data_IF_716093573438
#
_entry.id   IF_716093573438
#
_cell.length_a   1.000
_cell.length_b   1.000
_cell.length_c   1.000
_cell.angle_alpha   90.00
_cell.angle_beta   90.00
_cell.angle_gamma   90.00
#
_symmetry.space_group_name_H-M   'P 1'
#
loop_
_entity.id
_entity.type
_entity.pdbx_description
1 polymer ?
#
# COMPACT_ATOMS: atom_id res chain seq x y z
N UNK A 1 -5.36 11.85 22.80
CA UNK A 1 -3.78 12.40 22.25
C UNK A 1 -2.63 11.50 22.29
N UNK A 2 -2.77 10.63 21.03
CA UNK A 2 -1.75 9.82 20.18
C UNK A 2 -0.80 10.55 19.65
N UNK A 3 0.65 9.74 19.75
CA UNK A 3 1.83 10.68 18.95
C UNK A 3 1.40 9.95 17.32
N UNK A 4 1.09 10.89 16.49
CA UNK A 4 1.27 10.36 14.97
C UNK A 4 2.81 9.44 14.42
N UNK A 5 3.09 8.45 14.24
CA UNK A 5 4.32 7.57 14.06
C UNK A 5 5.05 8.51 12.88
N UNK A 6 5.83 8.98 13.19
CA UNK A 6 6.68 9.97 12.22
C UNK A 6 7.63 8.78 11.08
N UNK A 7 7.05 8.32 10.38
CA UNK A 7 7.51 7.57 9.13
C UNK A 7 8.53 8.30 8.06
N UNK A 8 9.51 9.47 8.50
CA UNK A 8 10.20 10.35 8.08
C UNK A 8 11.61 9.82 7.81
N UNK A 9 12.23 10.04 6.46
CA UNK A 9 14.05 9.45 6.48
C UNK A 9 14.56 10.39 6.75
N UNK A 10 15.52 10.23 8.25
CA UNK A 10 15.66 11.22 8.97
C UNK A 10 17.18 10.96 8.78
N UNK A 11 18.43 12.13 8.06
CA UNK A 11 19.77 12.05 7.61
C UNK A 11 20.47 13.07 8.80
N UNK A 12 21.65 12.25 9.45
CA UNK A 12 22.32 13.88 10.31
C UNK A 12 23.58 13.46 9.48
N UNK A 13 24.64 14.43 9.11
CA UNK A 13 25.33 14.55 8.80
C UNK A 13 26.74 15.34 9.77
N UNK A 14 27.70 14.64 9.43
CA UNK A 14 28.78 14.80 11.01
C UNK A 14 29.93 15.30 10.13
N UNK A 15 30.96 16.19 10.06
CA UNK A 15 31.96 16.42 9.77
C UNK A 15 33.29 15.89 10.73
N UNK A 16 34.18 15.15 10.44
CA UNK A 16 35.18 14.25 11.09
C UNK A 16 36.32 15.63 11.42
N UNK A 17 36.26 15.81 12.72
CA UNK A 17 37.42 16.76 13.29
C UNK A 17 39.24 15.89 13.28
N UNK A 18 39.23 14.70 13.24
CA UNK A 18 40.16 13.85 12.98
C UNK A 18 40.25 12.72 11.86
N UNK A 19 41.53 12.22 11.91
CA UNK A 19 41.89 11.55 10.47
C UNK A 19 40.62 10.09 10.75
N UNK A 20 40.58 9.52 9.52
CA UNK A 20 39.19 8.75 9.61
C UNK A 20 39.67 7.38 10.37
N UNK A 21 40.86 6.90 10.66
CA UNK A 21 41.06 5.46 10.96
C UNK A 21 40.95 5.36 13.00
N UNK A 22 41.23 7.24 13.05
CA UNK A 22 41.04 7.71 14.81
C UNK A 22 39.47 7.52 14.71
N UNK A 23 38.97 7.79 13.91
CA UNK A 23 37.46 7.73 14.51
C UNK A 23 36.20 6.96 14.13
N UNK A 24 36.91 5.78 13.40
CA UNK A 24 36.65 4.58 12.87
C UNK A 24 36.69 3.54 13.90
N UNK A 25 38.24 3.60 14.18
CA UNK A 25 38.62 2.84 15.85
C UNK A 25 37.60 3.02 16.83
N UNK A 26 37.18 4.17 17.24
CA UNK A 26 36.06 4.38 18.01
C UNK A 26 34.98 4.55 18.21
N UNK A 27 34.62 4.49 17.14
CA UNK A 27 32.96 3.88 16.34
C UNK A 27 33.39 2.14 16.90
N UNK A 28 34.21 1.18 16.13
CA UNK A 28 34.11 0.20 16.01
C UNK A 28 34.70 -0.49 17.49
N UNK A 29 34.65 0.53 18.82
CA UNK A 29 35.36 -0.05 19.85
C UNK A 29 33.60 -0.30 20.52
N UNK A 30 32.44 0.43 20.00
CA UNK A 30 31.16 0.40 20.55
C UNK A 30 30.48 -1.30 20.57
N UNK A 31 29.83 -1.58 21.39
CA UNK A 31 29.84 -3.20 21.35
C UNK A 31 28.36 -2.87 20.60
N UNK A 32 27.79 -2.17 20.53
CA UNK A 32 26.40 -2.30 19.69
C UNK A 32 26.03 -1.81 18.22
N UNK A 33 27.47 -1.68 17.40
CA UNK A 33 28.06 -1.27 15.88
C UNK A 33 28.99 -2.51 15.46
N UNK A 34 27.83 -2.75 14.36
CA UNK A 34 28.61 -3.94 13.52
C UNK A 34 28.77 -3.56 12.19
N UNK A 35 29.48 -4.30 11.36
CA UNK A 35 29.77 -4.02 9.95
C UNK A 35 28.36 -3.96 9.18
N UNK A 36 28.42 -3.34 8.13
CA UNK A 36 27.22 -3.45 7.02
C UNK A 36 27.70 -3.02 5.76
N UNK A 37 27.00 -3.76 4.31
CA UNK A 37 27.11 -3.76 3.34
C UNK A 37 26.92 -2.01 2.95
N UNK A 38 27.85 -1.67 1.86
CA UNK A 38 27.62 -0.63 1.31
C UNK A 38 26.80 -1.19 -0.12
N UNK A 39 25.55 -0.23 -0.31
CA UNK A 39 24.65 -0.14 -1.61
C UNK A 39 25.61 0.68 -2.64
N UNK A 40 24.71 0.33 -3.35
CA UNK A 40 25.33 0.85 -5.05
C UNK A 40 25.28 2.32 -5.10
N UNK A 41 24.01 2.88 -4.56
CA UNK A 41 24.27 4.71 -4.62
C UNK A 41 25.19 4.96 -3.43
N UNK A 42 25.31 4.57 -2.12
CA UNK A 42 26.73 5.06 -1.27
C UNK A 42 27.95 5.22 -1.83
N UNK A 43 27.71 4.02 -2.52
CA UNK A 43 29.46 4.10 -3.63
C UNK A 43 29.13 4.85 -4.59
N UNK A 44 28.32 5.14 -5.24
CA UNK A 44 27.98 6.71 -5.93
C UNK A 44 28.50 7.65 -5.69
N UNK A 45 28.13 7.75 -3.91
CA UNK A 45 27.88 9.38 -3.68
C UNK A 45 29.63 9.55 -2.87
N UNK A 46 30.25 8.43 -3.22
CA UNK A 46 31.80 8.58 -2.73
C UNK A 46 32.15 8.15 -1.02
N UNK A 47 30.99 6.88 -0.50
CA UNK A 47 32.05 6.64 0.90
C UNK A 47 32.43 5.30 0.40
N UNK A 48 33.62 5.46 1.64
CA UNK A 48 34.18 3.69 1.85
C UNK A 48 33.29 3.14 2.61
N UNK A 49 32.88 3.18 3.75
CA UNK A 49 31.98 1.88 4.39
C UNK A 49 30.96 2.38 5.36
N UNK A 50 30.42 1.21 5.63
CA UNK A 50 28.95 1.56 6.23
C UNK A 50 28.92 0.75 7.87
N UNK A 51 28.51 1.46 8.64
CA UNK A 51 27.71 0.44 9.86
C UNK A 51 26.44 0.23 10.59
N UNK A 52 25.95 -0.52 11.33
CA UNK A 52 25.25 -0.66 11.58
C UNK A 52 24.91 -0.75 12.86
N UNK A 53 24.28 0.71 13.81
CA UNK A 53 23.90 0.93 15.59
C UNK A 53 23.02 0.19 15.74
N UNK A 54 23.16 -0.96 16.97
CA UNK A 54 21.64 -1.15 17.60
C UNK A 54 21.62 -0.58 18.88
N UNK A 55 20.20 -0.94 19.33
CA UNK A 55 19.89 -0.11 20.62
C UNK A 55 20.51 -1.15 21.85
N UNK A 56 21.05 -0.16 22.55
CA UNK A 56 21.78 -1.32 23.59
C UNK A 56 20.49 -1.16 24.75
N UNK A 57 19.81 -2.64 25.26
CA UNK A 57 18.78 -3.26 25.83
C UNK A 57 19.59 -3.73 27.03
N UNK A 58 19.34 -3.29 28.57
CA UNK A 58 19.39 -3.93 29.71
C UNK A 58 19.52 -5.53 29.52
N UNK A 59 20.56 -5.58 29.87
CA UNK A 59 20.89 -7.32 29.99
C UNK A 59 20.35 -8.07 30.31
N UNK A 60 19.41 -9.51 29.28
CA UNK A 60 18.65 -10.12 29.31
C UNK A 60 17.39 -10.39 28.28
N UNK A 61 17.30 -9.33 27.46
CA UNK A 61 16.17 -9.06 26.03
C UNK A 61 16.50 -9.70 25.09
N UNK A 62 15.73 -10.09 23.85
CA UNK A 62 15.70 -10.45 22.85
C UNK A 62 16.44 -9.20 21.84
N UNK A 63 16.31 -9.79 20.25
CA UNK A 63 17.46 -9.72 19.51
C UNK A 63 17.36 -8.13 19.47
N UNK A 64 18.77 -7.46 19.11
CA UNK A 64 19.47 -5.92 19.69
C UNK A 64 17.89 -5.10 17.83
N UNK A 65 17.34 -4.29 18.48
CA UNK A 65 16.72 -3.50 17.58
C UNK A 65 17.77 -2.50 17.03
N UNK A 66 17.60 -2.50 15.72
CA UNK A 66 18.16 -1.37 14.95
C UNK A 66 18.24 0.17 14.86
N UNK A 67 18.87 0.81 15.71
CA UNK A 67 18.44 2.07 16.40
C UNK A 67 18.81 2.96 14.88
N UNK A 68 19.94 2.73 13.93
CA UNK A 68 20.05 3.24 12.62
C UNK A 68 21.49 2.95 11.80
N UNK A 69 21.73 3.29 10.70
CA UNK A 69 22.77 3.18 10.19
C UNK A 69 23.69 4.05 9.96
N UNK A 70 24.84 3.72 9.64
CA UNK A 70 26.15 4.67 9.71
C UNK A 70 26.94 5.30 8.14
N UNK A 71 26.86 5.78 7.47
CA UNK A 71 27.94 5.44 6.04
C UNK A 71 29.06 6.48 6.47
N UNK A 72 30.05 6.01 6.04
CA UNK A 72 31.49 6.14 6.67
C UNK A 72 32.08 7.25 4.99
N UNK A 73 31.92 8.15 5.26
CA UNK A 73 33.28 8.71 4.65
C UNK A 73 34.55 9.27 4.84
N UNK A 74 35.30 9.92 4.13
CA UNK A 74 36.76 9.92 4.54
C UNK A 74 36.51 10.87 5.75
N UNK A 75 35.79 11.87 5.37
CA UNK A 75 35.75 13.29 6.06
C UNK A 75 34.34 14.17 6.63
N UNK A 76 33.06 12.81 6.26
CA UNK A 76 31.83 13.57 6.28
C UNK A 76 31.39 11.77 6.83
N UNK A 77 30.71 11.72 7.61
CA UNK A 77 29.55 10.79 8.04
C UNK A 77 28.14 10.81 8.37
N UNK A 78 27.72 10.37 7.96
CA UNK A 78 26.06 10.34 7.66
C UNK A 78 25.24 9.09 8.58
N UNK A 79 24.35 9.79 9.42
CA UNK A 79 23.82 9.21 9.86
C UNK A 79 21.97 8.69 9.55
N UNK A 80 21.74 7.93 9.52
CA UNK A 80 20.55 7.50 8.59
C UNK A 80 19.46 6.78 9.53
N UNK A 81 18.20 6.93 9.84
CA UNK A 81 17.26 6.04 10.56
C UNK A 81 16.04 6.55 10.38
N UNK A 82 14.72 5.66 10.35
CA UNK A 82 13.65 6.06 10.34
C UNK A 82 12.71 6.28 11.46
N UNK A 83 12.75 7.79 11.09
CA UNK A 83 11.72 8.54 12.13
C UNK A 83 12.36 9.44 12.80
N UNK A 84 11.57 10.83 12.75
CA UNK A 84 12.52 11.79 13.71
C UNK A 84 12.57 11.92 15.44
N UNK A 85 11.80 11.28 16.25
CA UNK A 85 12.41 10.83 17.08
C UNK A 85 13.59 10.32 17.44
N UNK A 86 13.59 9.26 16.61
CA UNK A 86 14.64 7.77 16.85
C UNK A 86 15.79 8.87 16.16
N UNK A 87 16.00 9.71 15.15
CA UNK A 87 17.40 10.35 14.44
C UNK A 87 17.80 11.25 16.10
N UNK A 88 16.95 11.67 16.79
CA UNK A 88 17.48 12.70 18.09
C UNK A 88 18.08 11.35 19.24
N UNK A 89 17.56 10.70 19.05
CA UNK A 89 18.42 9.79 20.27
C UNK A 89 19.45 8.98 19.38
N UNK A 90 19.48 8.59 18.16
CA UNK A 90 20.84 7.92 17.08
C UNK A 90 22.17 8.83 17.49
N UNK A 91 21.72 10.44 17.13
CA UNK A 91 22.47 11.27 17.46
C UNK A 91 22.82 11.50 19.05
N UNK A 92 22.05 11.68 20.05
CA UNK A 92 22.94 11.20 21.23
C UNK A 92 23.80 10.59 21.43
N UNK A 93 23.28 9.60 20.81
CA UNK A 93 24.30 8.50 21.37
C UNK A 93 25.64 8.29 20.96
N UNK A 94 25.67 8.75 19.19
CA UNK A 94 26.53 9.09 18.34
C UNK A 94 27.08 10.05 18.89
N UNK A 95 26.94 11.32 19.31
CA UNK A 95 27.86 12.60 19.77
C UNK A 95 28.20 12.71 21.18
N UNK A 96 27.65 11.49 21.51
CA UNK A 96 27.97 10.56 23.43
C UNK A 96 29.38 9.79 23.06
N UNK A 97 29.92 9.19 22.00
CA UNK A 97 30.16 8.43 21.60
C UNK A 97 31.54 9.13 21.28
N UNK A 98 31.17 9.83 20.19
CA UNK A 98 32.42 10.53 19.23
C UNK A 98 33.46 11.90 20.09
N UNK A 99 32.21 12.50 20.56
CA UNK A 99 32.32 14.06 21.34
C UNK A 99 32.88 15.15 20.60
N UNK A 100 34.39 14.76 20.43
CA UNK A 100 35.05 16.00 20.02
C UNK A 100 35.46 15.94 18.74
N UNK A 101 35.60 14.51 18.28
CA UNK A 101 35.89 14.14 17.14
C UNK A 101 34.87 14.26 15.85
N UNK A 102 33.92 14.20 15.85
CA UNK A 102 32.71 14.93 15.20
C UNK A 102 32.33 15.92 15.17
N UNK A 103 31.97 16.52 14.42
CA UNK A 103 30.77 18.10 14.55
C UNK A 103 29.35 17.91 13.62
N UNK A 104 28.46 18.19 14.35
CA UNK A 104 27.35 18.21 13.33
C UNK A 104 27.37 19.57 12.72
N UNK A 105 27.00 19.12 11.14
CA UNK A 105 26.89 19.79 10.19
C UNK A 105 25.56 20.09 9.98
N UNK A 106 24.62 19.34 9.96
CA UNK A 106 23.54 19.58 9.43
C UNK A 106 22.34 17.76 9.52
N UNK A 107 21.03 18.27 9.18
CA UNK A 107 20.19 17.19 9.66
C UNK A 107 18.80 17.73 8.96
N UNK A 108 18.77 16.45 8.43
CA UNK A 108 17.41 16.67 7.12
C UNK A 108 16.36 15.59 7.09
N UNK A 109 15.23 16.42 7.48
CA UNK A 109 14.35 15.42 7.56
C UNK A 109 13.47 15.13 5.86
N UNK A 110 13.32 13.80 5.39
CA UNK A 110 12.96 13.56 4.21
C UNK A 110 11.48 12.96 4.67
N UNK A 111 10.04 13.51 4.41
CA UNK A 111 9.22 13.01 4.28
C UNK A 111 9.28 11.75 2.93
N UNK A 112 8.86 10.87 3.41
CA UNK A 112 9.12 9.41 2.07
C UNK A 112 8.26 9.40 1.05
N UNK A 113 8.78 10.48 0.47
CA UNK A 113 7.91 10.64 -1.22
C UNK A 113 9.01 9.47 -1.97
N UNK A 114 8.06 8.91 -3.04
CA UNK A 114 8.77 8.35 -3.71
C UNK A 114 9.77 8.98 -4.44
N UNK A 115 11.55 8.71 -4.49
CA UNK A 115 12.09 9.60 -5.47
C UNK A 115 12.04 10.24 -6.71
N UNK A 116 11.66 11.27 -6.84
CA UNK A 116 10.94 11.51 -8.45
C UNK A 116 11.94 11.42 -9.34
N UNK A 117 12.01 10.98 -10.40
CA UNK A 117 13.06 10.52 -11.20
C UNK A 117 13.60 12.24 -11.53
N UNK A 118 15.02 12.08 -11.49
CA UNK A 118 15.57 13.73 -11.83
C UNK A 118 15.11 14.26 -13.27
N UNK A 119 14.43 15.39 -12.80
CA UNK A 119 13.66 16.48 -13.45
C UNK A 119 14.41 16.52 -15.05
N UNK A 120 13.65 16.13 -15.98
CA UNK A 120 14.10 16.11 -17.34
C UNK A 120 14.80 17.54 -17.60
N UNK A 121 15.82 17.78 -18.44
CA UNK A 121 16.17 18.87 -19.13
C UNK A 121 14.80 19.99 -19.53
N UNK A 122 13.79 18.97 -20.03
CA UNK A 122 12.05 19.85 -20.07
C UNK A 122 11.89 20.47 -19.33
N UNK A 123 11.50 19.93 -18.19
CA UNK A 123 11.03 20.47 -16.89
C UNK A 123 12.33 21.37 -16.22
N UNK A 124 13.39 21.28 -16.46
CA UNK A 124 14.03 21.85 -16.39
C UNK A 124 13.81 23.79 -16.45
N UNK A 125 14.10 23.31 -17.90
CA UNK A 125 13.28 24.40 -18.86
C UNK A 125 11.94 25.06 -18.39
N UNK A 126 11.25 24.74 -17.68
CA UNK A 126 10.00 25.03 -17.81
C UNK A 126 10.11 25.94 -16.00
N UNK A 127 11.20 25.81 -15.21
CA UNK A 127 11.76 26.25 -13.89
C UNK A 127 12.22 27.47 -14.25
N UNK A 128 11.50 28.99 -13.78
CA UNK A 128 11.92 30.11 -13.65
C UNK A 128 12.96 30.17 -13.43
N UNK A 129 14.43 30.89 -13.82
CA UNK A 129 15.76 30.78 -13.51
C UNK A 129 16.27 31.42 -11.83
N UNK A 130 15.27 32.34 -11.49
CA UNK A 130 14.98 33.06 -10.40
C UNK A 130 15.13 31.76 -9.25
N UNK A 131 14.20 30.92 -9.41
CA UNK A 131 13.98 29.67 -8.72
C UNK A 131 15.06 28.81 -8.16
N UNK A 132 15.99 28.91 -9.08
CA UNK A 132 17.30 27.93 -9.73
C UNK A 132 18.49 28.39 -8.99
N UNK A 133 18.14 29.87 -8.89
CA UNK A 133 19.30 31.06 -7.89
C UNK A 133 19.58 30.09 -6.75
N UNK A 134 18.20 29.93 -6.00
CA UNK A 134 18.79 30.01 -4.19
C UNK A 134 17.38 28.61 -3.83
N UNK A 135 17.91 27.55 -4.59
CA UNK A 135 16.94 26.47 -3.70
C UNK A 135 16.57 26.11 -2.42
N UNK A 136 16.96 26.75 -1.74
CA UNK A 136 16.93 26.39 -0.34
C UNK A 136 16.28 27.69 0.77
N UNK A 137 15.49 28.29 -0.49
CA UNK A 137 15.09 29.70 0.22
C UNK A 137 13.55 29.90 -0.58
N UNK A 138 12.78 28.56 -0.32
CA UNK A 138 11.25 28.86 -0.86
C UNK A 138 10.53 28.96 0.49
N UNK A 139 10.47 29.95 0.48
CA UNK A 139 9.11 30.48 1.69
C UNK A 139 7.67 30.00 0.75
N UNK A 140 6.92 29.37 1.29
CA UNK A 140 5.34 28.85 0.96
C UNK A 140 4.52 29.55 1.45
N UNK A 141 4.10 30.52 0.92
CA UNK A 141 3.33 31.74 1.86
C UNK A 141 1.38 30.83 1.49
N UNK A 142 0.70 30.11 1.96
CA UNK A 142 -0.42 29.34 1.94
C UNK A 142 -1.46 30.65 2.61
N UNK A 143 -2.46 30.90 1.21
CA UNK A 143 -3.00 31.97 1.19
C UNK A 143 -4.62 31.26 1.78
N UNK A 144 -5.09 31.45 2.50
CA UNK A 144 -6.61 30.83 2.94
C UNK A 144 -7.79 31.56 2.28
N UNK A 145 -8.12 31.00 0.98
CA UNK A 145 -9.24 31.81 0.17
C UNK A 145 -10.58 31.39 1.30
N UNK A 146 -11.27 32.32 1.46
CA UNK A 146 -12.38 32.01 2.78
C UNK A 146 -13.91 31.27 1.90
N UNK A 147 -14.15 30.55 2.21
CA UNK A 147 -15.23 29.73 1.48
C UNK A 147 -16.25 30.57 1.39
N UNK A 148 -16.47 30.48 -0.30
CA UNK A 148 -17.74 31.58 -0.03
C UNK A 148 -19.24 31.10 -0.05
N UNK A 149 -20.32 31.75 0.22
CA UNK A 149 -21.69 31.09 0.81
C UNK A 149 -22.11 30.29 -0.46
N UNK A 150 -21.64 28.97 -0.18
CA UNK A 150 -22.43 27.80 -1.36
C UNK A 150 -22.50 26.83 -0.12
N UNK A 151 -24.04 26.46 -0.31
CA UNK A 151 -24.48 25.15 0.60
C UNK A 151 -23.20 24.17 0.37
N UNK A 152 -23.09 23.35 1.56
CA UNK A 152 -22.01 22.72 2.19
C UNK A 152 -22.21 21.19 1.04
N UNK A 153 -23.41 20.72 0.72
CA UNK A 153 -24.11 19.80 0.28
C UNK A 153 -23.86 19.72 -1.32
N UNK A 154 -24.07 21.38 -1.96
CA UNK A 154 -24.16 21.57 -3.59
C UNK A 154 -22.94 22.11 -3.54
N UNK A 155 -22.09 22.26 -2.77
CA UNK A 155 -20.63 22.33 -2.78
C UNK A 155 -19.39 21.10 -2.95
N UNK A 156 -20.00 20.22 -2.00
CA UNK A 156 -20.08 18.39 -2.30
C UNK A 156 -19.94 17.86 -3.58
N UNK A 157 -21.79 17.92 -3.83
CA UNK A 157 -21.40 17.39 -5.25
C UNK A 157 -21.07 17.98 -6.37
N UNK A 158 -20.98 19.28 -6.73
CA UNK A 158 -20.10 20.15 -6.97
C UNK A 158 -19.05 19.62 -7.70
N UNK A 159 -17.87 19.45 -6.48
CA UNK A 159 -16.33 19.06 -6.34
C UNK A 159 -16.68 17.59 -6.91
N UNK A 160 -17.54 16.68 -5.96
CA UNK A 160 -17.86 14.97 -7.07
C UNK A 160 -17.50 15.35 -8.26
N UNK A 161 -18.92 16.09 -8.86
CA UNK A 161 -18.97 16.32 -10.40
C UNK A 161 -17.60 16.73 -10.89
N UNK A 162 -16.89 17.49 -10.66
CA UNK A 162 -15.47 18.14 -11.07
C UNK A 162 -14.61 17.02 -10.77
N UNK A 163 -14.40 16.07 -9.90
CA UNK A 163 -13.32 15.35 -9.90
C UNK A 163 -13.99 14.07 -10.70
N UNK A 164 -15.09 13.58 -10.93
CA UNK A 164 -15.71 12.63 -12.05
C UNK A 164 -15.47 13.47 -13.24
N UNK A 165 -15.25 14.36 -13.56
CA UNK A 165 -15.29 14.70 -14.76
C UNK A 165 -13.85 15.26 -15.49
N UNK A 166 -12.85 14.81 -14.22
CA UNK A 166 -11.32 15.08 -15.03
C UNK A 166 -10.69 13.74 -15.56
N UNK A 167 -11.10 13.22 -15.73
CA UNK A 167 -11.17 12.03 -16.77
C UNK A 167 -11.27 12.56 -18.47
N UNK A 168 -12.38 13.30 -18.50
CA UNK A 168 -12.41 13.48 -19.77
C UNK A 168 -11.08 14.39 -20.68
N UNK A 169 -10.74 15.26 -19.89
CA UNK A 169 -9.19 15.97 -20.71
C UNK A 169 -7.87 15.34 -19.97
N UNK A 170 -8.03 13.61 -19.98
CA UNK A 170 -6.70 12.94 -19.33
C UNK A 170 -6.56 12.16 -20.43
N UNK A 171 -5.35 11.66 -20.96
CA UNK A 171 -5.05 11.19 -21.46
C UNK A 171 -5.18 9.87 -21.32
N UNK A 172 -5.92 8.70 -22.41
CA UNK A 172 -5.96 7.23 -21.55
C UNK A 172 -5.80 5.97 -22.60
N UNK A 173 -4.85 5.57 -22.02
CA UNK A 173 -4.14 4.22 -22.90
C UNK A 173 -5.53 3.77 -23.48
N UNK A 174 -6.07 3.64 -23.53
CA UNK A 174 -7.28 2.61 -24.40
C UNK A 174 -7.82 3.08 -25.38
N UNK A 175 -7.31 5.27 -25.25
CA UNK A 175 -7.66 6.03 -26.77
C UNK A 175 -6.46 5.97 -27.45
N UNK A 176 -5.38 5.47 -27.36
CA UNK A 176 -4.15 5.89 -28.06
C UNK A 176 -3.09 7.07 -27.23
N UNK A 177 -3.53 6.55 -25.64
CA UNK A 177 -2.85 7.92 -25.22
C UNK A 177 -3.62 9.88 -25.53
N UNK A 178 -4.82 9.71 -26.00
CA UNK A 178 -5.20 10.98 -26.01
C UNK A 178 -6.34 10.77 -25.25
N UNK A 179 -6.73 12.58 -24.87
CA UNK A 179 -8.51 12.38 -23.70
C UNK A 179 -9.42 11.81 -24.85
N UNK A 180 -10.69 11.84 -24.04
CA UNK A 180 -12.25 11.69 -24.64
C UNK A 180 -12.44 13.04 -25.22
N UNK A 181 -11.89 14.16 -25.28
CA UNK A 181 -12.36 15.28 -25.72
C UNK A 181 -11.65 15.43 -27.17
N UNK A 182 -10.63 14.38 -27.49
CA UNK A 182 -9.62 14.62 -28.20
C UNK A 182 -10.13 13.69 -29.49
N UNK A 183 -10.43 12.31 -28.60
CA UNK A 183 -10.80 10.81 -29.50
C UNK A 183 -12.16 11.33 -29.55
N UNK A 184 -13.36 11.87 -29.20
CA UNK A 184 -14.24 12.13 -30.00
C UNK A 184 -14.00 13.19 -31.48
N UNK A 185 -13.08 14.04 -31.67
CA UNK A 185 -13.43 14.05 -32.97
C UNK A 185 -12.16 13.17 -33.85
N UNK A 186 -11.97 12.16 -33.78
CA UNK A 186 -11.36 11.29 -34.23
C UNK A 186 -12.39 9.55 -34.80
N UNK A 187 -12.52 9.98 -35.68
CA UNK A 187 -13.53 8.88 -36.18
C UNK A 187 -13.22 7.11 -36.33
N UNK A 188 -11.70 7.17 -35.80
CA UNK A 188 -11.28 6.07 -35.66
C UNK A 188 -11.07 5.64 -34.40
N UNK A 189 -11.36 6.44 -33.71
CA UNK A 189 -11.01 6.25 -32.21
C UNK A 189 -12.60 5.82 -31.50
N UNK A 190 -13.69 6.69 -32.69
CA UNK A 190 -15.09 6.59 -31.53
C UNK A 190 -15.46 5.46 -31.24
N UNK A 191 -15.12 4.14 -32.12
CA UNK A 191 -15.49 2.84 -31.17
C UNK A 191 -15.43 2.85 -29.78
N UNK A 192 -14.03 3.19 -29.65
CA UNK A 192 -13.40 2.87 -28.01
C UNK A 192 -13.69 4.06 -27.24
N UNK A 193 -13.67 4.89 -27.45
CA UNK A 193 -14.75 5.97 -26.95
C UNK A 193 -15.78 5.34 -26.33
N UNK A 194 -17.02 4.71 -27.07
CA UNK A 194 -17.79 4.34 -26.63
C UNK A 194 -18.24 3.51 -25.56
N UNK A 195 -17.38 2.66 -26.36
CA UNK A 195 -17.02 1.84 -24.71
C UNK A 195 -16.61 1.77 -23.70
N UNK A 196 -15.46 2.91 -23.86
CA UNK A 196 -14.93 3.57 -22.44
C UNK A 196 -15.98 4.46 -21.82
N UNK A 197 -16.74 5.17 -22.90
CA UNK A 197 -17.87 5.56 -21.88
C UNK A 197 -18.84 4.63 -21.15
N UNK A 198 -19.27 3.68 -21.95
CA UNK A 198 -20.44 2.49 -21.79
C UNK A 198 -20.25 1.96 -20.31
N UNK A 199 -18.74 2.06 -20.03
CA UNK A 199 -18.85 1.47 -18.75
C UNK A 199 -18.53 2.45 -17.78
N UNK A 200 -18.33 3.46 -17.81
CA UNK A 200 -18.78 4.80 -16.89
C UNK A 200 -20.13 4.89 -16.75
N UNK A 201 -20.86 4.73 -17.59
CA UNK A 201 -22.66 4.83 -17.29
C UNK A 201 -22.67 4.09 -16.66
N UNK A 202 -22.66 2.58 -16.94
CA UNK A 202 -22.78 1.73 -16.57
C UNK A 202 -22.30 1.52 -14.66
N UNK A 203 -21.04 2.02 -14.31
CA UNK A 203 -20.73 2.27 -13.01
C UNK A 203 -21.21 3.30 -12.08
N UNK A 204 -21.51 4.10 -12.75
CA UNK A 204 -22.51 5.37 -12.81
C UNK A 204 -23.68 5.49 -11.75
N UNK A 205 -24.75 4.39 -13.28
CA UNK A 205 -25.71 3.38 -12.76
C UNK A 205 -25.43 3.11 -11.87
N UNK A 206 -24.86 2.01 -11.59
CA UNK A 206 -25.20 1.11 -10.29
C UNK A 206 -24.68 1.90 -9.17
N UNK A 207 -23.56 3.20 -9.03
CA UNK A 207 -23.78 3.76 -8.12
C UNK A 207 -25.17 4.61 -7.68
N UNK A 208 -25.96 5.07 -8.44
CA UNK A 208 -27.23 5.60 -8.07
C UNK A 208 -28.06 4.85 -8.01
N UNK A 209 -28.24 3.42 -8.07
CA UNK A 209 -28.68 2.84 -7.60
C UNK A 209 -28.32 2.02 -6.22
N UNK A 210 -26.96 2.18 -6.16
CA UNK A 210 -26.53 1.94 -4.46
C UNK A 210 -27.16 3.00 -3.10
N UNK A 211 -26.98 4.09 -3.92
CA UNK A 211 -26.92 5.33 -3.15
C UNK A 211 -28.35 6.06 -2.76
N UNK A 212 -29.45 5.51 -3.99
CA UNK A 212 -30.67 6.67 -4.46
C UNK A 212 -30.21 8.04 -5.02
N UNK A 213 -29.41 8.24 -5.47
CA UNK A 213 -28.92 9.19 -6.41
C UNK A 213 -29.24 9.67 -7.76
N UNK A 214 -29.22 9.98 -8.45
CA UNK A 214 -29.90 10.39 -10.02
C UNK A 214 -28.48 11.28 -11.02
N UNK A 215 -27.41 11.00 -10.41
CA UNK A 215 -26.43 11.95 -11.44
C UNK A 215 -26.49 11.31 -12.72
N UNK A 216 -26.04 12.42 -13.57
CA UNK A 216 -25.49 12.07 -15.14
C UNK A 216 -24.73 12.19 -15.59
N UNK A 217 -24.48 11.50 -17.14
CA UNK A 217 -23.34 12.22 -17.84
C UNK A 217 -24.05 12.82 -19.09
N UNK A 218 -25.15 13.28 -19.30
CA UNK A 218 -25.52 13.84 -20.29
C UNK A 218 -24.79 14.68 -20.88
N UNK A 219 -24.79 16.00 -20.16
CA UNK A 219 -23.95 17.25 -20.66
C UNK A 219 -22.81 16.71 -21.46
N UNK A 220 -21.89 15.49 -20.76
CA UNK A 220 -20.99 15.54 -21.31
C UNK A 220 -21.02 14.37 -22.93
N UNK A 221 -22.01 13.67 -22.53
CA UNK A 221 -22.20 12.69 -23.74
C UNK A 221 -22.57 13.43 -24.97
N UNK A 222 -23.52 14.92 -25.14
CA UNK A 222 -23.80 16.11 -25.77
C UNK A 222 -22.38 16.49 -25.97
N UNK A 223 -21.74 17.21 -25.17
CA UNK A 223 -20.69 17.20 -25.52
C UNK A 223 -19.58 17.05 -26.33
N UNK A 224 -19.37 15.73 -26.42
CA UNK A 224 -18.79 14.68 -27.42
C UNK A 224 -19.29 14.47 -28.08
N UNK A 225 -20.72 14.70 -28.80
CA UNK A 225 -21.25 14.47 -29.87
C UNK A 225 -21.86 12.92 -29.85
N UNK A 226 -21.97 12.53 -28.62
CA UNK A 226 -22.11 10.81 -28.28
C UNK A 226 -23.76 10.56 -27.77
N UNK A 227 -24.42 11.49 -28.87
CA UNK A 227 -25.74 11.27 -27.97
C UNK A 227 -26.71 9.92 -28.02
N UNK A 228 -26.60 9.12 -28.82
CA UNK A 228 -26.56 7.49 -29.11
C UNK A 228 -25.91 6.98 -27.21
N UNK A 229 -26.05 7.58 -26.74
CA UNK A 229 -25.33 7.09 -25.50
C UNK A 229 -26.71 7.73 -24.04
N UNK A 230 -27.19 8.38 -24.63
CA UNK A 230 -27.95 9.49 -23.63
C UNK A 230 -29.64 8.53 -23.41
N UNK A 231 -29.53 7.64 -22.09
CA UNK A 231 -30.49 7.01 -21.65
C UNK A 231 -31.50 7.69 -20.51
N UNK A 232 -32.66 7.65 -20.85
CA UNK A 232 -32.93 7.25 -18.60
C UNK A 232 -32.58 7.02 -17.47
N UNK A 233 -31.95 7.60 -16.83
CA UNK A 233 -31.69 6.81 -15.96
C UNK A 233 -32.27 5.66 -15.54
N UNK A 234 -31.95 3.92 -14.92
CA UNK A 234 -32.29 3.00 -14.69
C UNK A 234 -33.59 3.23 -13.35
N UNK A 235 -34.61 2.94 -13.29
CA UNK A 235 -35.32 3.55 -12.60
C UNK A 235 -35.26 2.49 -11.19
N UNK A 236 -34.67 3.38 -10.02
CA UNK A 236 -34.54 3.17 -8.91
C UNK A 236 -35.29 1.99 -8.44
N UNK A 237 -34.38 0.85 -8.33
CA UNK A 237 -35.06 0.02 -7.26
C UNK A 237 -35.27 -0.08 -6.15
N UNK A 238 -36.89 -0.08 -6.03
CA UNK A 238 -36.99 -0.54 -4.85
C UNK A 238 -36.52 -2.00 -4.75
N UNK A 239 -36.12 -2.41 -3.88
CA UNK A 239 -35.04 -3.50 -3.35
C UNK A 239 -36.07 -4.59 -3.80
N UNK A 240 -35.54 -5.48 -4.80
CA UNK A 240 -35.74 -6.85 -4.85
C UNK A 240 -35.08 -7.42 -5.56
N UNK A 241 -33.65 -8.17 -5.27
CA UNK A 241 -32.83 -8.76 -5.79
C UNK A 241 -33.27 -10.09 -6.45
N UNK A 242 -33.74 -9.98 -7.89
CA UNK A 242 -33.79 -11.72 -8.37
C UNK A 242 -33.02 -11.73 -9.78
N UNK A 243 -31.52 -11.80 -9.31
CA UNK A 243 -30.69 -12.37 -10.36
C UNK A 243 -31.49 -13.31 -11.51
N UNK A 244 -31.50 -12.76 -13.01
CA UNK A 244 -31.97 -13.60 -13.77
C UNK A 244 -30.72 -13.22 -14.70
N UNK A 245 -29.93 -15.03 -14.92
CA UNK A 245 -28.73 -14.75 -15.57
C UNK A 245 -29.51 -14.39 -17.20
N UNK A 246 -28.54 -14.43 -18.39
CA UNK A 246 -28.48 -14.75 -19.46
C UNK A 246 -27.16 -15.51 -19.78
N UNK A 247 -26.61 -16.73 -20.08
CA UNK A 247 -26.38 -18.07 -20.19
C UNK A 247 -25.63 -17.67 -21.93
N UNK A 248 -24.91 -17.90 -22.48
CA UNK A 248 -24.22 -18.19 -23.50
C UNK A 248 -22.80 -17.79 -24.17
N UNK A 249 -21.85 -19.12 -23.81
CA UNK A 249 -20.45 -18.82 -24.18
C UNK A 249 -19.37 -20.28 -23.46
N UNK A 250 -19.72 -20.95 -23.60
CA UNK A 250 -18.68 -22.63 -23.30
C UNK A 250 -17.17 -22.21 -23.42
N UNK A 251 -16.42 -22.05 -22.58
CA UNK A 251 -15.18 -22.21 -21.76
C UNK A 251 -14.69 -22.92 -20.96
N UNK A 252 -14.48 -24.57 -21.88
CA UNK A 252 -14.37 -25.59 -20.80
C UNK A 252 -13.47 -25.59 -20.14
N UNK A 253 -13.03 -25.14 -18.65
CA UNK A 253 -12.35 -25.20 -17.60
C UNK A 253 -13.04 -25.30 -16.58
N UNK A 254 -12.98 -26.29 -15.69
CA UNK A 254 -13.16 -26.88 -14.08
C UNK A 254 -13.80 -26.22 -13.59
N UNK A 255 -15.54 -26.47 -14.16
CA UNK A 255 -16.72 -25.48 -12.85
C UNK A 255 -16.14 -27.01 -12.02
N UNK A 256 -15.70 -26.85 -10.65
CA UNK A 256 -15.82 -27.99 -10.00
C UNK A 256 -16.79 -27.14 -9.05
N UNK A 257 -18.40 -26.92 -8.49
CA UNK A 257 -18.62 -26.86 -7.26
C UNK A 257 -17.85 -27.36 -6.33
N UNK A 258 -16.64 -26.18 -5.46
CA UNK A 258 -16.17 -26.43 -4.27
C UNK A 258 -16.62 -27.25 -3.14
N UNK A 259 -16.40 -28.60 -3.29
CA UNK A 259 -17.22 -29.30 -1.87
C UNK A 259 -16.18 -28.69 -1.10
N UNK A 260 -16.90 -28.70 0.02
CA UNK A 260 -16.13 -27.89 1.11
C UNK A 260 -15.20 -28.32 1.86
N UNK A 261 -14.43 -28.46 1.19
CA UNK A 261 -12.33 -29.38 1.97
C UNK A 261 -12.57 -29.75 3.06
N UNK A 262 -12.72 -31.00 3.25
CA UNK A 262 -13.06 -31.37 4.38
C UNK A 262 -11.15 -31.47 5.10
N UNK A 263 -10.95 -30.85 6.25
CA UNK A 263 -9.68 -31.15 6.83
C UNK A 263 -9.68 -32.78 7.14
N UNK A 264 -8.08 -32.83 7.38
CA UNK A 264 -7.47 -34.07 7.58
C UNK A 264 -8.16 -34.15 8.74
N UNK A 265 -8.66 -35.44 9.52
CA UNK A 265 -9.60 -35.59 10.08
C UNK A 265 -8.63 -35.22 12.00
N UNK A 266 -7.09 -35.37 11.80
CA UNK A 266 -6.16 -36.08 12.58
C UNK A 266 -5.64 -34.48 13.23
N UNK A 267 -5.87 -33.11 12.34
CA UNK A 267 -5.24 -31.93 12.34
C UNK A 267 -5.81 -30.93 14.03
N UNK A 268 -5.53 -30.65 14.69
CA UNK A 268 -5.84 -29.62 15.96
C UNK A 268 -6.30 -28.66 15.19
N UNK A 269 -7.23 -28.08 16.00
CA UNK A 269 -7.66 -26.96 15.81
C UNK A 269 -6.33 -25.64 15.84
N UNK A 270 -7.02 -25.00 14.82
CA UNK A 270 -5.78 -23.86 15.00
C UNK A 270 -5.82 -22.63 16.46
N UNK A 271 -4.64 -22.66 17.35
CA UNK A 271 -4.56 -21.68 18.65
C UNK A 271 -5.15 -20.66 18.25
N UNK A 272 -5.92 -20.22 18.95
CA UNK A 272 -6.54 -19.28 19.22
C UNK A 272 -5.18 -18.02 19.34
N UNK A 273 -6.24 -16.73 18.98
CA UNK A 273 -5.23 -15.29 19.16
C UNK A 273 -5.35 -14.87 20.64
N UNK A 274 -4.42 -14.20 20.95
CA UNK A 274 -4.69 -13.33 22.25
C UNK A 274 -5.87 -12.55 21.87
N UNK A 275 -6.73 -11.62 23.34
CA UNK A 275 -7.87 -11.18 23.26
C UNK A 275 -7.33 -9.92 22.91
N UNK A 276 -5.59 -9.61 23.06
CA UNK A 276 -5.75 -7.74 23.02
C UNK A 276 -5.19 -8.00 21.10
N UNK A 277 -4.67 -7.51 20.20
CA UNK A 277 -4.43 -7.02 19.29
C UNK A 277 -2.74 -7.38 19.47
N UNK A 278 -2.14 -7.80 18.54
CA UNK A 278 -0.80 -8.67 18.45
C UNK A 278 0.07 -7.05 18.54
N UNK A 279 1.25 -7.17 19.26
CA UNK A 279 2.09 -6.37 19.32
C UNK A 279 2.55 -6.32 17.64
N UNK A 280 3.71 -5.37 17.48
CA UNK A 280 4.43 -5.07 16.31
C UNK A 280 5.44 -6.44 16.62
N UNK A 281 6.29 -6.29 17.57
CA UNK A 281 7.33 -7.34 17.25
C UNK A 281 7.00 -8.95 17.45
N UNK A 282 5.27 -8.91 17.79
CA UNK A 282 4.93 -10.41 17.62
C UNK A 282 4.55 -10.65 16.11
N UNK A 283 3.68 -9.41 15.89
CA UNK A 283 3.50 -9.45 14.45
C UNK A 283 4.69 -9.88 13.28
N UNK A 284 5.34 -9.21 13.79
CA UNK A 284 6.56 -9.36 12.53
C UNK A 284 7.69 -10.36 12.80
N UNK A 285 7.64 -11.19 13.79
CA UNK A 285 7.57 -12.53 14.23
C UNK A 285 7.37 -13.54 13.66
N UNK A 286 5.75 -13.64 13.74
CA UNK A 286 5.22 -14.78 13.17
C UNK A 286 4.66 -14.50 11.41
N UNK A 287 4.66 -13.47 10.79
CA UNK A 287 4.89 -13.11 9.04
C UNK A 287 6.50 -13.81 9.02
N UNK A 288 7.77 -13.54 9.31
CA UNK A 288 9.08 -13.99 9.33
C UNK A 288 8.99 -15.16 9.37
N UNK A 289 8.49 -16.26 10.20
CA UNK A 289 8.36 -17.28 10.72
C UNK A 289 7.69 -17.66 9.27
N UNK A 290 6.31 -17.12 9.02
CA UNK A 290 5.48 -17.84 7.75
C UNK A 290 6.55 -17.37 6.53
N UNK A 291 6.89 -16.89 6.22
CA UNK A 291 7.95 -16.77 4.82
C UNK A 291 9.31 -17.52 5.08
N UNK A 292 9.39 -17.87 6.03
CA UNK A 292 10.69 -18.48 6.46
C UNK A 292 10.04 -20.21 6.14
N UNK A 293 8.91 -20.60 6.68
CA UNK A 293 8.31 -22.24 6.75
C UNK A 293 7.98 -22.40 4.91
N UNK A 294 7.28 -21.82 4.22
CA UNK A 294 6.84 -21.85 2.99
C UNK A 294 8.17 -21.27 2.05
N UNK A 295 9.28 -21.50 2.22
CA UNK A 295 10.55 -20.52 1.47
C UNK A 295 9.71 -21.85 -0.12
N UNK A 296 9.27 -22.61 -0.31
CA UNK A 296 8.92 -23.37 -1.55
C UNK A 296 7.33 -23.49 -1.35
N UNK A 297 6.49 -22.81 -2.51
CA UNK A 297 5.34 -22.43 -2.96
C UNK A 297 4.77 -23.90 -2.24
N UNK A 298 5.25 -25.25 -3.04
CA UNK A 298 4.46 -26.53 -3.47
C UNK A 298 4.09 -26.87 -1.31
N UNK A 299 4.79 -26.40 -0.77
CA UNK A 299 4.90 -26.69 0.65
C UNK A 299 3.19 -26.12 1.11
N UNK A 300 3.44 -25.18 1.01
CA UNK A 300 2.36 -24.67 1.19
C UNK A 300 0.99 -24.75 0.98
N UNK A 301 1.08 -25.19 -0.39
CA UNK A 301 -0.56 -25.32 -1.12
C UNK A 301 -0.85 -26.69 -0.66
N UNK A 302 0.23 -28.04 -0.46
CA UNK A 302 -0.18 -29.51 0.11
C UNK A 302 -0.37 -29.12 1.53
N UNK A 303 -0.22 -28.52 2.33
CA UNK A 303 -0.57 -27.99 4.28
C UNK A 303 -1.98 -27.08 3.92
N UNK A 304 -2.03 -26.29 3.00
CA UNK A 304 -3.59 -25.50 2.62
C UNK A 304 -4.77 -26.42 2.41
N UNK A 305 -4.63 -27.54 1.37
CA UNK A 305 -5.21 -28.23 1.03
C UNK A 305 -5.56 -29.08 2.19
N UNK A 306 -4.52 -29.83 2.92
CA UNK A 306 -4.78 -30.54 4.04
C UNK A 306 -5.54 -30.00 5.22
N UNK A 307 -5.47 -28.65 5.31
CA UNK A 307 -5.90 -27.75 7.02
C UNK A 307 -7.65 -27.40 6.33
N UNK A 308 -8.05 -27.81 5.03
CA UNK A 308 -9.22 -27.83 4.33
C UNK A 308 -9.49 -26.23 4.39
N UNK A 309 -8.31 -25.11 3.96
CA UNK A 309 -9.04 -24.10 4.01
C UNK A 309 -9.62 -23.68 2.06
N UNK A 310 -10.73 -22.99 2.24
CA UNK A 310 -11.01 -22.37 1.26
C UNK A 310 -11.20 -21.16 0.21
N UNK A 311 -9.62 -20.23 1.64
CA UNK A 311 -9.58 -18.94 1.85
C UNK A 311 -9.38 -18.47 0.31
N UNK A 312 -8.82 -19.35 -1.04
CA UNK A 312 -7.71 -18.61 -1.76
C UNK A 312 -9.12 -18.79 -2.91
N UNK A 313 -10.11 -19.78 -3.01
CA UNK A 313 -10.90 -19.80 -3.49
C UNK A 313 -12.18 -19.03 -3.23
N UNK A 314 -12.24 -18.78 -1.86
CA UNK A 314 -13.27 -17.79 -1.04
C UNK A 314 -13.13 -16.20 -1.56
N UNK A 315 -11.36 -15.98 -1.74
CA UNK A 315 -10.81 -14.69 -2.29
C UNK A 315 -11.21 -14.36 -4.05
N UNK A 316 -10.97 -16.14 -4.57
CA UNK A 316 -11.16 -15.75 -5.93
C UNK A 316 -12.91 -15.29 -6.65
N UNK A 317 -13.60 -16.21 -5.89
CA UNK A 317 -14.71 -15.79 -6.30
C UNK A 317 -15.01 -14.06 -5.81
N UNK A 318 -14.51 -13.19 -4.47
CA UNK A 318 -14.77 -12.09 -4.04
C UNK A 318 -14.09 -11.36 -5.11
N UNK A 319 -13.01 -11.32 -5.69
CA UNK A 319 -12.21 -10.24 -6.66
C UNK A 319 -11.74 -11.13 -8.00
N UNK A 320 -11.81 -12.27 -8.11
CA UNK A 320 -11.72 -12.74 -9.31
C UNK A 320 -12.19 -11.62 -10.82
N UNK A 321 -13.54 -11.19 -10.48
CA UNK A 321 -14.12 -10.44 -11.71
C UNK A 321 -13.38 -8.87 -11.70
N UNK A 322 -12.11 -8.76 -10.88
CA UNK A 322 -11.75 -7.35 -10.77
C UNK A 322 -10.12 -7.29 -11.07
N UNK A 323 -9.63 -8.37 -10.74
CA UNK A 323 -7.81 -8.84 -10.91
C UNK A 323 -7.86 -9.69 -12.54
N UNK A 324 -6.89 -9.57 -12.91
CA UNK A 324 -6.35 -10.38 -13.78
C UNK A 324 -5.84 -11.69 -13.48
N UNK A 325 -5.79 -12.71 -14.27
CA UNK A 325 -5.07 -14.39 -13.84
C UNK A 325 -3.97 -13.78 -13.10
N UNK A 326 -2.83 -13.26 -13.96
CA UNK A 326 -1.09 -12.70 -13.66
C UNK A 326 -2.05 -12.47 -12.47
N UNK A 327 -2.45 -10.92 -12.41
CA UNK A 327 -2.46 -10.01 -11.11
C UNK A 327 -3.14 -11.07 -9.74
N UNK A 328 -4.01 -11.80 -9.98
CA UNK A 328 -4.41 -12.60 -8.83
C UNK A 328 -3.30 -13.95 -8.70
N UNK A 329 -2.24 -14.72 -9.50
CA UNK A 329 -1.59 -14.94 -9.38
C UNK A 329 -0.02 -14.16 -8.03
N UNK A 330 0.02 -12.92 -8.71
CA UNK A 330 0.51 -12.62 -7.79
C UNK A 330 0.20 -12.19 -6.65
N UNK A 331 -1.08 -12.14 -6.21
CA UNK A 331 -1.49 -11.74 -4.98
C UNK A 331 -1.01 -13.25 -3.62
N UNK A 332 -1.35 -14.72 -4.47
CA UNK A 332 -1.17 -15.83 -3.94
C UNK A 332 -0.43 -15.92 -2.23
N UNK A 333 1.14 -15.76 -3.53
CA UNK A 333 2.38 -15.60 -2.05
C UNK A 333 1.80 -14.81 -1.01
N UNK A 334 1.35 -13.51 -1.05
CA UNK A 334 1.28 -12.77 -0.07
C UNK A 334 0.30 -13.11 1.13
N UNK A 335 -0.99 -13.52 -0.11
CA UNK A 335 -2.18 -13.99 1.11
C UNK A 335 -1.77 -15.13 1.89
N UNK A 336 -0.92 -16.30 1.09
CA UNK A 336 -0.45 -17.19 2.01
C UNK A 336 0.14 -17.34 3.23
N UNK A 337 1.46 -16.19 2.86
CA UNK A 337 2.41 -15.63 4.01
C UNK A 337 1.48 -14.96 5.20
N UNK A 338 0.32 -14.15 4.93
CA UNK A 338 -0.80 -13.27 5.91
C UNK A 338 -1.04 -14.35 6.51
N UNK A 339 -1.74 -15.45 5.90
CA UNK A 339 -2.86 -16.58 6.35
C UNK A 339 -1.76 -17.54 7.73
N UNK A 340 -0.78 -17.88 7.24
CA UNK A 340 0.51 -18.33 8.15
C UNK A 340 0.88 -17.82 9.08
N UNK A 341 1.01 -16.31 9.27
CA UNK A 341 1.35 -15.36 10.26
C UNK A 341 0.19 -15.75 11.61
N UNK A 342 -0.95 -15.73 10.74
CA UNK A 342 -1.92 -16.21 11.66
C UNK A 342 -2.54 -17.35 12.23
N UNK A 343 -2.68 -18.51 11.25
CA UNK A 343 -2.77 -19.62 11.39
C UNK A 343 -1.53 -20.35 11.72
N UNK A 344 -1.36 -21.25 12.24
CA UNK A 344 -0.33 -22.33 12.65
C UNK A 344 -0.04 -23.10 11.82
N UNK A 345 1.05 -23.52 10.92
CA UNK A 345 1.09 -24.15 10.01
C UNK A 345 0.73 -26.17 10.48
N UNK A 346 -0.08 -26.95 9.98
CA UNK A 346 -0.30 -28.63 10.27
C UNK A 346 -1.55 -28.15 11.06
N UNK A 347 -2.65 -26.96 10.79
CA UNK A 347 -3.43 -27.17 12.00
C UNK A 347 -4.49 -26.90 11.03
N UNK A 348 -5.84 -27.25 11.19
CA UNK A 348 -6.98 -27.37 11.03
C UNK A 348 -7.78 -25.76 10.87
N UNK A 349 -7.84 -25.63 9.38
CA UNK A 349 -7.94 -24.16 8.99
C UNK A 349 -9.75 -23.52 9.75
N UNK A 350 -9.36 -22.46 10.27
CA UNK A 350 -10.35 -21.72 10.88
C UNK A 350 -11.74 -21.63 9.43
N UNK A 351 -12.77 -21.57 10.57
CA UNK A 351 -14.00 -21.26 9.57
C UNK A 351 -14.04 -19.69 9.44
N UNK A 352 -13.99 -19.61 8.20
CA UNK A 352 -13.94 -18.30 6.86
C UNK A 352 -15.65 -18.55 6.00
N UNK A 353 -16.45 -17.25 6.43
CA UNK A 353 -17.26 -17.37 5.98
C UNK A 353 -17.30 -16.11 4.44
N UNK A 354 -17.52 -16.77 3.68
CA UNK A 354 -17.28 -16.36 2.39
C UNK A 354 -18.33 -14.98 2.04
N UNK A 355 -19.54 -14.65 2.02
CA UNK A 355 -20.22 -13.71 2.65
C UNK A 355 -19.74 -12.85 3.29
N UNK A 356 -19.45 -13.17 4.31
CA UNK A 356 -18.83 -12.01 5.30
C UNK A 356 -17.48 -11.50 4.61
N UNK A 357 -16.59 -12.20 3.61
CA UNK A 357 -15.58 -12.32 3.25
C UNK A 357 -15.53 -10.79 2.45
N UNK A 358 -16.53 -10.99 1.84
CA UNK A 358 -17.10 -10.05 0.25
C UNK A 358 -17.76 -8.75 0.71
N UNK A 359 -18.84 -8.47 1.94
CA UNK A 359 -18.63 -7.62 2.88
C UNK A 359 -17.82 -6.76 3.61
N UNK A 360 -16.64 -7.47 3.85
CA UNK A 360 -15.92 -6.71 4.52
C UNK A 360 -14.44 -6.02 3.41
N UNK A 361 -14.43 -6.95 2.46
CA UNK A 361 -13.44 -6.61 1.29
C UNK A 361 -14.28 -5.62 0.23
N UNK A 362 -15.71 -5.02 0.01
CA UNK A 362 -16.11 -4.19 -0.51
C UNK A 362 -16.25 -2.90 0.68
N UNK A 363 -16.44 -2.84 1.84
CA UNK A 363 -16.08 -2.20 3.08
C UNK A 363 -14.78 -1.67 2.61
N UNK A 364 -13.52 -2.28 2.77
CA UNK A 364 -12.27 -2.04 2.89
C UNK A 364 -12.10 -1.07 1.42
N UNK A 365 -12.36 -1.93 0.11
CA UNK A 365 -12.20 -1.41 -1.06
C UNK A 365 -12.89 0.34 -1.24
N UNK A 366 -13.85 0.23 -0.40
CA UNK A 366 -14.78 1.65 -1.08
C UNK A 366 -13.93 2.52 0.03
N UNK A 367 -13.49 2.45 1.05
CA UNK A 367 -12.80 3.30 1.95
C UNK A 367 -11.69 3.60 1.66
N UNK A 368 -11.00 2.67 0.70
CA UNK A 368 -9.42 3.25 0.06
C UNK A 368 -9.81 4.00 -1.10
N UNK A 369 -11.11 3.74 -1.91
CA UNK A 369 -11.11 4.45 -3.74
C UNK A 369 -11.57 5.87 -2.47
N UNK A 370 -12.24 6.22 -1.71
CA UNK A 370 -12.29 7.54 -1.02
C UNK A 370 -11.35 7.85 -0.90
N UNK A 371 -10.08 7.33 -0.14
CA UNK A 371 -8.82 7.95 0.43
C UNK A 371 -8.12 7.68 -0.89
N UNK A 372 -8.05 7.66 -2.30
CA UNK A 372 -7.13 7.69 -2.99
C UNK A 372 -6.26 9.19 -3.18
N UNK A 373 -6.84 10.60 -2.96
CA UNK A 373 -6.63 11.55 -3.08
C UNK A 373 -5.46 11.65 -1.98
N UNK A 374 -5.02 10.98 -1.50
CA UNK A 374 -3.87 10.80 0.19
C UNK A 374 -2.86 10.32 -0.13
N UNK A 375 -1.49 10.97 -0.16
CA UNK A 375 -0.75 9.76 -0.28
C UNK A 375 -0.57 8.38 0.71
N UNK A 376 -0.14 7.66 -0.30
CA UNK A 376 0.06 6.06 0.07
C UNK A 376 0.42 5.60 1.61
N UNK A 377 1.31 6.73 2.27
CA UNK A 377 1.73 6.24 3.31
C UNK A 377 1.10 6.28 4.36
N UNK A 378 -0.57 7.43 4.57
CA UNK A 378 -1.49 7.86 4.66
C UNK A 378 -2.55 6.37 4.77
N UNK A 379 -2.88 6.39 3.46
CA UNK A 379 -4.15 4.69 3.27
C UNK A 379 -3.51 3.59 4.27
N UNK A 380 -1.99 3.52 4.25
CA UNK A 380 -1.76 2.20 4.29
C UNK A 380 -1.93 2.57 6.24
N UNK A 381 -1.75 4.02 6.54
CA UNK A 381 -1.93 4.41 8.21
C UNK A 381 -3.28 4.02 8.78
N UNK A 382 -3.93 4.35 7.74
CA UNK A 382 -5.30 4.36 8.17
C UNK A 382 -6.30 3.41 8.05
N UNK A 383 -5.32 2.38 7.12
CA UNK A 383 -6.48 1.16 6.83
C UNK A 383 -6.08 0.11 8.32
N UNK A 384 -4.22 0.34 8.38
CA UNK A 384 -4.32 -0.51 9.69
C UNK A 384 -4.52 -0.48 11.04
N UNK A 385 -5.13 1.22 11.09
CA UNK A 385 -5.73 1.56 12.23
C UNK A 385 -7.14 0.97 12.10
N UNK A 386 -7.57 0.51 11.49
CA UNK A 386 -9.14 0.11 10.73
C UNK A 386 -9.53 -1.65 11.08
N UNK A 387 -8.06 -2.10 11.11
CA UNK A 387 -7.76 -3.48 11.32
C UNK A 387 -8.15 -3.85 12.50
N UNK A 388 -8.98 -5.18 12.92
CA UNK A 388 -8.87 -5.55 14.17
C UNK A 388 -7.36 -6.11 14.60
N UNK A 389 -6.71 -6.25 13.49
CA UNK A 389 -5.10 -6.37 13.81
C UNK A 389 -4.13 -5.25 13.41
N UNK A 390 -3.93 -3.96 14.10
CA UNK A 390 -3.51 -2.92 13.64
C UNK A 390 -1.61 -3.18 13.03
N UNK A 391 -0.89 -3.63 14.02
CA UNK A 391 0.56 -3.52 14.09
C UNK A 391 0.63 -4.62 12.49
N UNK A 392 0.01 -5.63 13.08
CA UNK A 392 -0.24 -6.65 12.03
C UNK A 392 -0.46 -6.03 10.30
N UNK A 393 -1.27 -5.55 10.55
CA UNK A 393 -2.00 -4.99 9.01
C UNK A 393 -1.05 -4.33 8.70
N UNK A 394 -0.62 -3.48 9.31
CA UNK A 394 0.76 -2.64 8.76
C UNK A 394 1.98 -3.68 8.25
N UNK A 395 2.37 -4.62 8.95
CA UNK A 395 3.63 -5.09 8.73
C UNK A 395 2.96 -5.70 6.92
N UNK A 396 2.09 -6.50 7.13
CA UNK A 396 1.19 -6.72 5.75
C UNK A 396 1.10 -5.97 4.78
N UNK A 397 0.82 -5.12 5.27
CA UNK A 397 0.62 -3.61 3.89
C UNK A 397 2.08 -2.87 3.61
N UNK A 398 3.49 -3.15 4.55
CA UNK A 398 4.64 -2.94 4.22
C UNK A 398 5.54 -3.73 3.39
N UNK A 399 5.10 -5.51 3.60
CA UNK A 399 5.38 -6.42 2.94
C UNK A 399 4.54 -6.64 1.61
N UNK A 400 3.53 -6.34 1.65
CA UNK A 400 3.12 -6.09 0.06
C UNK A 400 3.46 -5.02 -1.08
N UNK A 401 4.19 -3.91 -0.41
CA UNK A 401 4.61 -3.17 -0.71
C UNK A 401 6.05 -3.14 -1.53
N UNK A 402 6.91 -3.82 -0.60
CA UNK A 402 7.82 -4.23 -0.53
C UNK A 402 7.93 -5.77 -1.86
N UNK A 403 7.05 -6.30 -1.83
CA UNK A 403 6.72 -7.24 -2.95
C UNK A 403 6.51 -7.10 -4.27
N UNK A 404 5.47 -6.07 -4.00
CA UNK A 404 4.83 -5.00 -5.49
C UNK A 404 6.32 -4.57 -5.84
N UNK A 405 7.14 -4.47 -5.39
CA UNK A 405 8.88 -3.41 -5.47
C UNK A 405 9.83 -4.25 -6.51
N UNK A 406 9.55 -5.84 -5.81
CA UNK A 406 10.43 -6.40 -6.07
C UNK A 406 9.72 -6.94 -7.78
N UNK A 407 8.86 -6.87 -8.10
CA UNK A 407 8.55 -7.60 -9.34
C UNK A 407 9.02 -6.44 -10.89
N UNK A 408 9.36 -7.13 -11.60
CA UNK A 408 9.76 -6.62 -12.81
C UNK A 408 8.57 -5.42 -13.29
N UNK A 409 9.03 -4.17 -13.21
CA UNK A 409 8.68 -3.16 -13.99
C UNK A 409 7.04 -3.54 -15.03
N UNK A 410 7.53 -4.27 -15.84
CA UNK A 410 6.17 -5.10 -17.18
C UNK A 410 5.12 -5.68 -16.44
N UNK A 411 5.41 -6.40 -15.22
CA UNK A 411 5.38 -7.26 -14.73
C UNK A 411 3.91 -7.16 -13.38
N UNK A 412 4.06 -5.88 -12.90
CA UNK A 412 4.27 -5.41 -11.73
C UNK A 412 2.70 -4.76 -12.12
N UNK A 413 1.49 -5.42 -11.20
CA UNK A 413 0.00 -4.67 -11.16
C UNK A 413 -0.35 -3.53 -11.07
N UNK A 414 -0.98 -2.87 -12.17
CA UNK A 414 -1.65 -1.71 -11.80
C UNK A 414 -2.22 -1.25 -10.50
N UNK A 415 -1.67 0.19 -10.45
CA UNK A 415 -2.57 1.07 -9.37
C UNK A 415 -3.63 0.70 -8.92
N UNK A 416 -4.63 0.52 -9.23
CA UNK A 416 -5.95 -0.42 -9.07
C UNK A 416 -6.04 -1.60 -8.56
N UNK A 417 -5.77 -1.93 -9.18
CA UNK A 417 -5.13 -3.53 -8.91
C UNK A 417 -4.53 -3.92 -7.32
N UNK A 418 -3.45 -2.95 -7.47
CA UNK A 418 -3.08 -2.84 -6.05
C UNK A 418 -3.58 -2.69 -5.07
N UNK A 419 -4.44 -1.48 -5.07
CA UNK A 419 -5.70 -1.24 -3.97
C UNK A 419 -6.84 -2.44 -3.66
N UNK A 420 -7.00 -3.10 -4.72
CA UNK A 420 -7.81 -4.79 -4.92
C UNK A 420 -7.08 -5.89 -3.94
N UNK A 421 -5.61 -5.81 -4.42
CA UNK A 421 -5.14 -6.52 -3.57
C UNK A 421 -5.03 -6.64 -2.27
N UNK A 422 -4.70 -4.92 -2.02
CA UNK A 422 -4.20 -4.83 -0.37
C UNK A 422 -5.84 -4.71 0.52
N UNK A 423 -7.25 -4.30 -0.29
CA UNK A 423 -8.28 -4.40 -0.09
C UNK A 423 -8.65 -6.15 0.73
N UNK A 424 -8.60 -6.78 -0.44
CA UNK A 424 -8.31 -8.51 -0.27
C UNK A 424 -7.61 -8.72 1.43
N UNK A 425 -6.31 -8.83 1.17
CA UNK A 425 -5.53 -8.89 2.62
C UNK A 425 -6.03 -8.34 3.97
N UNK A 426 -6.52 -7.42 3.59
CA UNK A 426 -7.18 -6.58 5.02
C UNK A 426 -8.73 -7.53 5.14
N UNK A 427 -9.71 -7.61 4.20
CA UNK A 427 -10.31 -8.44 4.21
C UNK A 427 -9.69 -9.84 4.92
N UNK A 428 -8.67 -10.90 4.58
CA UNK A 428 -8.73 -11.83 5.15
C UNK A 428 -7.87 -11.93 6.78
N UNK A 429 -7.40 -11.02 6.89
CA UNK A 429 -6.70 -10.21 8.01
C UNK A 429 -7.99 -10.08 9.26
N UNK A 430 -8.84 -9.23 8.75
CA UNK A 430 -10.19 -9.49 9.53
C UNK A 430 -11.46 -10.79 9.90
N UNK A 431 -10.87 -11.37 8.92
CA UNK A 431 -12.06 -12.86 8.95
C UNK A 431 -11.35 -13.79 9.17
N UNK A 432 -9.74 -13.51 9.70
CA UNK A 432 -9.14 -14.77 10.61
C UNK A 432 -8.69 -14.24 11.77
N UNK A 433 -9.19 -12.88 12.10
CA UNK A 433 -8.81 -12.18 13.51
C UNK A 433 -10.04 -13.12 14.19
N UNK A 434 -11.63 -12.86 13.28
CA UNK A 434 -12.59 -12.64 14.06
C UNK A 434 -12.92 -14.21 14.21
N UNK A 435 -12.12 -14.99 13.48
CA UNK A 435 -12.71 -16.85 13.38
C UNK A 435 -11.77 -16.79 14.46
N UNK A 436 -10.40 -16.47 14.97
CA UNK A 436 -9.35 -17.19 15.81
C UNK A 436 -9.39 -16.70 17.40
N UNK A 437 -9.75 -15.34 17.23
CA UNK A 437 -10.13 -14.64 18.51
C UNK A 437 -11.36 -14.98 19.58
N UNK A 438 -10.79 -15.10 20.62
CA UNK A 438 -11.99 -16.12 21.76
C UNK A 438 -13.08 -14.83 21.83
N UNK A 439 -14.06 -15.44 21.42
CA UNK A 439 -15.20 -14.58 21.76
C UNK A 439 -15.29 -14.22 23.31
N UNK A 440 -15.42 -12.99 23.61
CA UNK A 440 -15.78 -12.15 24.91
C UNK A 440 -17.34 -12.91 25.40
N UNK A 441 -17.35 -13.74 26.76
CA UNK A 441 -18.23 -14.41 27.41
C UNK A 441 -19.01 -13.09 28.09
#
# INVERSE_FOLDING_TARGET
>A
MMQGSDLREAKALYELRRPYGECLHRLESHPAVDEAELTDGERSEGFADAREWFETLPSDAEPSLLLGRIVLGQSHWRLECIGGKRIAEFRRQFESLMGPLARFSGERLDDTIPSVDPLSEKTLALVPPRLLENPDRIEITASRIAPGDTDPEESLAMEEKRLRLAFIDRPAATLDGKSAREASRDPALRPRLVELLKNQIRTLDLENRRRGTGHDLDDILRELGLDELIFPPPPLSAGDFSDDGDDDGESSGSGAHAERREADADRPAAPPLPAEPLTFAESQKRLNRAMETFRTPDRAEDDMDASGTAVLDDLNEVIGDLLDDDEFEQLLPIVISVWYGLVAPGSAAPEIDADRLADVFDREYDAMDQTLDGPTPRLIEDLALRSPQPDYGRMCAVYFAAAMDGFPRKRRPLPDAQLVMLAALFAVIERLDAALRPKRI
#
